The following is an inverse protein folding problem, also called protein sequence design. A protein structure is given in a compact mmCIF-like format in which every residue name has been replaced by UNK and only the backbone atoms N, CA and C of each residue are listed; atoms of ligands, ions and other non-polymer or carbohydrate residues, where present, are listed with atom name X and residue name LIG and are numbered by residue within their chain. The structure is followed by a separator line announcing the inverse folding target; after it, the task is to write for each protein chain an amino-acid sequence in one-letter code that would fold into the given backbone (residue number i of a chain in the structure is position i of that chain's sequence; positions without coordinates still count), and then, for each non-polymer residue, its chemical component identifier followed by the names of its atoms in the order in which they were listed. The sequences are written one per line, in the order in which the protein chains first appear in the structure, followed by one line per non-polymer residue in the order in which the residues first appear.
data_IF_457576610336
#
_entry.id   IF_457576610336
#
_cell.length_a   1.000
_cell.length_b   1.000
_cell.length_c   1.000
_cell.angle_alpha   90.00
_cell.angle_beta   90.00
_cell.angle_gamma   90.00
#
_symmetry.space_group_name_H-M   'P 1'
#
loop_
_entity.id
_entity.type
_entity.pdbx_description
1 polymer ?
#
# COMPACT_ATOMS: atom_id res chain seq x y z
N UNK A 1 14.69 -6.94 -2.71
CA UNK A 1 13.62 -5.49 -3.25
C UNK A 1 14.10 -4.85 -1.80
N UNK A 2 14.04 -3.38 -1.86
CA UNK A 2 14.49 -2.54 -0.53
C UNK A 2 12.98 -1.63 -0.35
N UNK A 3 12.74 -1.52 1.27
CA UNK A 3 11.53 -0.68 1.54
C UNK A 3 11.66 0.30 1.24
N UNK A 4 10.63 1.20 0.60
CA UNK A 4 10.89 3.06 0.99
C UNK A 4 9.60 3.04 1.10
N UNK A 5 9.58 4.37 1.17
CA UNK A 5 8.11 5.60 1.53
C UNK A 5 8.61 6.62 0.11
N UNK A 6 8.02 6.41 -0.77
CA UNK A 6 7.68 8.08 -1.70
C UNK A 6 6.93 9.45 -1.61
N UNK A 7 7.82 10.01 -1.12
CA UNK A 7 6.99 11.11 -0.73
C UNK A 7 6.75 12.22 -1.93
N UNK A 8 5.58 11.96 -2.44
CA UNK A 8 5.46 13.09 -3.99
C UNK A 8 4.95 14.41 -3.78
N UNK A 9 5.33 14.68 -4.79
CA UNK A 9 4.78 16.24 -4.90
C UNK A 9 2.93 16.46 -4.77
N UNK A 10 2.62 17.02 -3.64
CA UNK A 10 1.32 17.51 -3.66
C UNK A 10 0.55 16.72 -3.93
N UNK A 11 0.94 15.51 -3.06
CA UNK A 11 -0.04 14.03 -3.04
C UNK A 11 0.66 13.25 -1.87
N UNK A 12 -0.12 12.37 -1.49
CA UNK A 12 0.32 11.41 0.06
C UNK A 12 0.98 10.52 -0.43
N UNK A 13 1.83 10.54 0.64
CA UNK A 13 3.19 9.35 0.56
C UNK A 13 2.48 7.76 0.39
N UNK A 14 3.34 7.06 -0.21
CA UNK A 14 3.34 5.76 -0.90
C UNK A 14 4.20 4.67 -0.27
N UNK A 15 3.97 3.96 0.37
CA UNK A 15 4.53 2.90 0.38
C UNK A 15 4.71 1.99 0.10
N UNK A 16 6.33 1.39 -0.59
CA UNK A 16 6.78 0.74 -2.05
C UNK A 16 7.83 -0.25 -1.71
N UNK A 17 8.08 -1.50 -2.39
CA UNK A 17 9.01 -2.25 -2.56
C UNK A 17 9.84 -2.10 -3.85
N UNK A 18 11.19 -1.18 -3.34
CA UNK A 18 12.20 -0.75 -5.11
C UNK A 18 12.74 -1.98 -5.00
N UNK A 19 12.80 -1.87 -6.67
CA UNK A 19 13.72 -3.16 -7.15
C UNK A 19 14.98 -3.01 -7.20
N UNK A 20 15.54 -1.29 -7.16
CA UNK A 20 17.00 -1.14 -6.66
C UNK A 20 17.06 0.11 -6.09
N UNK A 21 18.53 0.35 -5.27
CA UNK A 21 18.40 1.38 -4.85
C UNK A 21 18.79 2.73 -5.68
N UNK A 22 17.73 3.89 -5.57
CA UNK A 22 17.90 5.18 -6.53
C UNK A 22 19.31 5.49 -6.95
N UNK A 23 19.76 5.76 -7.82
CA UNK A 23 20.99 6.87 -8.13
C UNK A 23 20.95 8.07 -8.69
N UNK A 24 21.51 9.41 -8.09
CA UNK A 24 21.75 10.65 -9.39
C UNK A 24 21.32 11.10 -10.05
N UNK A 25 21.47 9.74 -11.63
CA UNK A 25 21.18 9.82 -12.56
C UNK A 25 19.77 9.63 -13.06
N UNK A 26 18.90 8.56 -12.18
CA UNK A 26 17.79 8.02 -12.30
C UNK A 26 16.53 9.03 -12.56
N UNK A 27 15.65 8.68 -13.94
CA UNK A 27 14.68 9.54 -14.42
C UNK A 27 13.21 9.07 -13.44
N UNK A 28 13.34 8.02 -13.00
CA UNK A 28 12.02 7.19 -12.62
C UNK A 28 12.77 6.07 -11.07
N UNK A 29 11.69 5.60 -10.52
CA UNK A 29 12.28 4.34 -9.50
C UNK A 29 11.21 3.21 -10.12
N UNK A 30 11.55 2.35 -10.44
CA UNK A 30 10.77 0.98 -10.30
C UNK A 30 10.62 0.27 -9.31
N UNK A 31 9.10 0.37 -8.97
CA UNK A 31 8.98 -0.50 -7.87
C UNK A 31 7.79 -1.71 -7.73
N UNK A 32 7.18 -2.34 -6.59
CA UNK A 32 5.95 -3.32 -6.68
C UNK A 32 5.56 -2.92 -5.22
N UNK A 33 4.30 -3.47 -4.78
CA UNK A 33 4.20 -3.57 -3.71
C UNK A 33 3.38 -2.26 -3.19
N UNK A 34 3.12 -1.21 -3.55
CA UNK A 34 2.64 -0.45 -3.49
C UNK A 34 1.44 0.02 -2.75
N UNK A 35 1.01 0.41 -1.34
CA UNK A 35 0.08 0.83 -0.75
C UNK A 35 0.09 2.39 -0.35
N UNK A 36 -1.09 2.53 1.00
CA UNK A 36 -1.12 4.11 1.08
C UNK A 36 -0.38 3.92 2.31
N UNK A 37 0.51 4.50 3.57
CA UNK A 37 0.65 4.46 4.68
C UNK A 37 0.03 3.46 5.80
N UNK A 38 -1.24 4.03 5.69
CA UNK A 38 -2.20 3.28 6.54
C UNK A 38 -2.04 1.58 5.66
N UNK A 39 -1.60 1.13 4.93
CA UNK A 39 -1.66 -0.56 4.53
C UNK A 39 -2.50 -0.82 3.06
N UNK A 40 -3.48 0.17 2.68
CA UNK A 40 -4.43 0.03 1.92
C UNK A 40 -3.97 0.27 0.38
N UNK A 41 -4.56 -0.56 -0.66
CA UNK A 41 -4.34 -0.22 -2.14
C UNK A 41 -4.36 1.29 -2.27
N UNK A 42 -3.67 2.14 -2.68
CA UNK A 42 -3.99 3.29 -3.34
C UNK A 42 -5.38 3.48 -4.22
N UNK A 43 -6.40 4.28 -4.53
CA UNK A 43 -7.49 4.28 -4.85
C UNK A 43 -7.19 4.10 -6.57
N UNK A 44 -6.07 4.84 -6.87
CA UNK A 44 -5.51 5.36 -8.52
C UNK A 44 -4.54 4.16 -9.11
N UNK A 45 -4.67 2.89 -8.43
CA UNK A 45 -4.17 1.43 -9.17
C UNK A 45 -5.57 0.52 -9.06
N UNK A 46 -5.30 -0.02 -10.22
CA UNK A 46 -6.27 -1.40 -9.79
C UNK A 46 -6.04 -2.86 -9.98
N UNK A 47 -4.88 -2.84 -9.93
CA UNK A 47 -3.75 -4.11 -10.00
C UNK A 47 -2.86 -4.07 -8.82
N UNK A 48 -3.13 -3.83 -7.61
CA UNK A 48 -1.31 -4.30 -6.78
C UNK A 48 -0.13 -5.15 -7.00
N UNK A 49 -0.58 -6.08 -8.00
CA UNK A 49 0.19 -6.80 -8.54
C UNK A 49 1.04 -6.49 -9.30
N UNK A 50 1.22 -4.85 -9.87
CA UNK A 50 1.79 -4.80 -10.98
C UNK A 50 3.10 -3.77 -10.81
N UNK A 51 4.13 -4.06 -11.52
CA UNK A 51 5.14 -2.88 -11.65
C UNK A 51 5.01 -1.68 -12.16
N UNK A 52 5.23 -0.68 -10.96
CA UNK A 52 5.28 0.78 -11.40
C UNK A 52 6.62 1.15 -11.47
N UNK A 53 6.65 2.57 -12.46
CA UNK A 53 7.19 3.31 -12.84
C UNK A 53 6.75 4.40 -12.56
N UNK A 54 7.66 5.32 -10.88
CA UNK A 54 7.32 6.76 -10.97
C UNK A 54 8.49 7.66 -11.23
N UNK A 55 7.72 8.25 -12.01
CA UNK A 55 9.27 9.68 -12.53
C UNK A 55 9.47 10.40 -10.99
N UNK A 56 10.80 10.38 -11.53
CA UNK A 56 11.55 11.32 -10.11
C UNK A 56 10.83 12.60 -9.82
N UNK A 57 10.91 13.36 -10.85
CA UNK A 57 10.16 14.64 -11.12
C UNK A 57 9.02 14.38 -10.52
N UNK A 58 8.41 13.73 -9.74
CA UNK A 58 7.15 13.28 -9.42
C UNK A 58 7.47 13.36 -7.55
N UNK A 59 8.18 13.14 -7.22
CA UNK A 59 8.79 12.53 -5.82
C UNK A 59 9.77 13.77 -5.42
N UNK A 60 9.76 14.01 -3.99
CA UNK A 60 9.65 14.90 -3.38
C UNK A 60 11.12 14.38 -3.01
N UNK A 61 10.70 13.43 -2.18
CA UNK A 61 12.57 12.57 -1.85
C UNK A 61 11.78 11.06 -1.74
N UNK A 62 13.06 10.31 -1.37
CA UNK A 62 12.65 8.61 -1.79
C UNK A 62 13.11 8.67 0.41
N UNK A 63 11.90 7.93 1.51
CA UNK A 63 13.25 7.76 2.68
C UNK A 63 13.03 5.98 2.09
N UNK A 64 14.27 5.69 3.06
CA UNK A 64 15.19 4.28 3.23
C UNK A 64 14.89 3.90 4.45
N UNK A 65 13.78 3.94 5.36
CA UNK A 65 14.15 3.19 6.63
C UNK A 65 14.80 2.30 6.91
N UNK A 66 15.48 2.56 7.88
CA UNK A 66 17.38 1.85 8.74
C UNK A 66 16.39 0.58 9.59
N UNK A 67 16.87 -0.45 10.00
CA UNK A 67 16.26 -1.79 10.41
C UNK A 67 15.39 -1.97 11.26
N UNK A 68 15.78 -0.79 12.70
CA UNK A 68 14.92 -0.66 13.92
C UNK A 68 13.41 0.16 13.18
N UNK A 69 13.31 0.52 12.35
CA UNK A 69 11.63 1.25 11.86
C UNK A 69 11.32 0.41 11.06
N UNK A 70 11.90 -0.48 10.66
CA UNK A 70 11.09 -1.02 9.41
C UNK A 70 10.59 -2.26 10.36
N UNK A 71 10.97 -2.75 11.55
CA UNK A 71 10.58 -3.82 11.91
C UNK A 71 9.19 -3.61 12.52
N UNK A 72 9.40 -2.02 13.21
CA UNK A 72 8.21 -1.74 14.11
C UNK A 72 6.64 -1.65 13.16
N UNK A 73 7.12 -0.96 11.66
CA UNK A 73 6.19 -0.40 10.52
C UNK A 73 5.93 -2.03 10.33
N UNK A 74 6.52 -3.03 10.05
CA UNK A 74 6.05 -4.48 9.07
C UNK A 74 5.19 -4.75 10.49
N UNK A 75 5.68 -5.21 11.92
CA UNK A 75 4.52 -5.51 13.05
C UNK A 75 3.42 -4.83 12.67
N UNK A 76 2.87 -3.29 12.84
CA UNK A 76 2.07 -2.33 12.74
C UNK A 76 1.56 -2.93 11.60
N UNK A 77 2.08 -3.12 10.14
CA UNK A 77 0.70 -3.55 9.32
C UNK A 77 0.38 -5.11 9.06
N UNK A 78 0.77 -5.66 9.74
CA UNK A 78 0.88 -7.10 10.36
C UNK A 78 -0.55 -7.21 11.20
N UNK A 79 -0.33 -6.67 12.17
CA UNK A 79 -1.58 -6.05 12.88
C UNK A 79 -2.94 -5.40 12.25
N UNK A 80 -2.99 -4.52 11.66
CA UNK A 80 -3.88 -3.83 10.67
C UNK A 80 -4.48 -4.58 9.62
N UNK A 81 -3.56 -5.80 9.06
CA UNK A 81 -3.84 -7.13 8.18
C UNK A 81 -4.68 -7.90 8.81
N UNK A 82 -4.53 -8.05 10.15
CA UNK A 82 -5.31 -8.97 11.16
C UNK A 82 -6.63 -8.41 11.68
N UNK A 83 -6.60 -7.19 11.75
CA UNK A 83 -7.54 -6.81 12.02
C UNK A 83 -8.94 -6.58 11.14
N UNK A 84 -8.39 -5.96 9.98
CA UNK A 84 -9.16 -6.01 8.51
C UNK A 84 -9.43 -7.62 8.40
N UNK A 85 -8.85 -9.02 8.61
CA UNK A 85 -9.70 -9.82 7.92
C UNK A 85 -10.38 -9.91 8.85
N UNK A 86 -10.51 -9.91 10.62
CA UNK A 86 -11.78 -10.54 11.67
C UNK A 86 -13.11 -9.62 11.32
N UNK A 87 -13.06 -8.07 10.60
CA UNK A 87 -14.19 -7.36 10.00
C UNK A 87 -14.59 -7.92 9.30
N UNK A 88 -14.04 -8.75 8.21
CA UNK A 88 -14.47 -9.85 7.17
C UNK A 88 -14.99 -10.71 7.48
N UNK A 89 -14.87 -11.53 8.40
CA UNK A 89 -15.65 -12.73 9.28
C UNK A 89 -17.35 -12.63 9.89
N UNK A 90 -16.81 -10.82 10.66
CA UNK A 90 -18.18 -10.62 10.96
C UNK A 90 -19.46 -10.50 10.02
N UNK A 91 -18.84 -10.16 9.02
CA UNK A 91 -20.45 -9.79 7.97
C UNK A 91 -20.76 -10.66 7.33
N UNK A 92 -21.07 -12.31 7.87
CA UNK A 92 -21.76 -13.20 7.25
C UNK A 92 -23.21 -12.59 6.89
N UNK A 93 -23.63 -12.35 5.42
CA UNK A 93 -24.67 -11.38 5.15
C UNK A 93 -26.12 -12.91 5.53
N UNK A 94 -26.84 -12.34 6.16
CA UNK A 94 -27.82 -13.55 6.68
C UNK A 94 -28.37 -13.95 5.75
N UNK A 95 -28.70 -15.11 5.09
CA UNK A 95 -30.33 -15.41 4.41
C UNK A 95 -31.45 -15.17 4.86
N UNK A 96 -32.20 -14.55 5.74
CA UNK A 96 -32.98 -13.92 6.04
C UNK A 96 -32.91 -12.46 5.60
N UNK A 97 -32.27 -12.02 5.36
CA UNK A 97 -31.83 -10.60 4.99
C UNK A 97 -31.79 -10.38 3.23
N UNK A 98 -31.59 -11.60 3.01
CA UNK A 98 -31.34 -11.46 1.09
C UNK A 98 -33.09 -11.90 0.55
N UNK A 99 -33.58 -12.99 2.02
CA UNK A 99 -35.12 -12.83 1.30
C UNK A 99 -36.53 -11.86 1.61
N UNK A 100 -36.12 -10.78 2.02
CA UNK A 100 -36.56 -9.26 2.45
C UNK A 100 -36.38 -8.75 0.88
N UNK A 101 -35.12 -8.60 0.69
CA UNK A 101 -34.63 -7.80 -0.31
C UNK A 101 -35.51 -8.24 -1.47
N UNK A 102 -35.68 -9.73 -2.06
CA UNK A 102 -36.35 -10.30 -3.01
C UNK A 102 -37.45 -10.11 -2.98
N UNK A 103 -38.35 -10.03 -2.20
CA UNK A 103 -39.69 -9.80 -1.68
C UNK A 103 -40.36 -8.47 -1.58
N UNK A 104 -39.38 -7.58 -1.88
CA UNK A 104 -39.44 -5.79 -2.15
C UNK A 104 -40.24 -5.74 -3.47
#
# INVERSE_FOLDING_TARGET
MIRAILHLLNDQPLSVELVEEPKPGDIAVICTNVHTIDGKRPVFIDFSSSTFVIPMAAIRFVEIPTGVEETDRAAAVAAAAAESADESEDLEIDEDFLRRVREA
#
